data_IF_751678355088
#
_entry.id   IF_751678355088
#
_cell.length_a   1.000
_cell.length_b   1.000
_cell.length_c   1.000
_cell.angle_alpha   90.00
_cell.angle_beta   90.00
_cell.angle_gamma   90.00
#
_symmetry.space_group_name_H-M   'P 1'
#
loop_
_entity.id
_entity.type
_entity.pdbx_description
1 polymer ?
#
# COMPACT_ATOMS: atom_id res chain seq x y z
N UNK A 1 -10.21 -23.60 9.92
CA UNK A 1 -9.15 -22.59 10.03
C UNK A 1 -9.33 -22.00 11.23
N UNK A 2 -8.07 -21.81 12.00
CA UNK A 2 -8.38 -20.66 13.23
C UNK A 2 -8.82 -19.54 12.59
N UNK A 3 -9.86 -18.28 13.31
CA UNK A 3 -10.11 -17.15 12.88
C UNK A 3 -8.99 -16.42 13.16
N UNK A 4 -8.09 -16.08 12.27
CA UNK A 4 -7.14 -14.74 12.50
C UNK A 4 -7.82 -13.68 12.51
N UNK A 5 -7.73 -13.41 13.79
CA UNK A 5 -8.16 -12.04 15.20
C UNK A 5 -7.34 -10.82 13.80
N UNK A 6 -8.09 -10.98 12.92
CA UNK A 6 -7.12 -9.41 12.01
C UNK A 6 -8.12 -8.40 12.57
N UNK A 7 -7.10 -6.94 12.75
CA UNK A 7 -7.66 -5.57 13.78
C UNK A 7 -8.38 -5.60 12.28
N UNK A 8 -9.76 -4.73 13.06
CA UNK A 8 -10.43 -3.59 11.91
C UNK A 8 -9.46 -2.63 11.18
N UNK A 9 -10.12 -2.33 9.77
CA UNK A 9 -9.65 -1.30 8.61
C UNK A 9 -9.46 0.33 9.90
N UNK A 10 -8.36 0.70 9.27
CA UNK A 10 -8.56 1.78 10.05
C UNK A 10 -8.53 3.20 9.17
N UNK A 11 -8.49 4.00 9.49
CA UNK A 11 -8.74 5.69 8.77
C UNK A 11 -7.30 6.36 9.34
N UNK A 12 -6.46 6.78 8.36
CA UNK A 12 -5.30 7.38 8.24
C UNK A 12 -6.00 8.82 7.88
N UNK A 13 -6.27 9.81 8.70
CA UNK A 13 -6.31 11.30 7.88
C UNK A 13 -5.10 12.10 7.68
N UNK A 14 -5.14 12.80 6.60
CA UNK A 14 -4.53 13.60 6.70
C UNK A 14 -4.64 15.13 5.65
N UNK A 15 -3.96 15.87 5.61
CA UNK A 15 -4.52 17.43 5.46
C UNK A 15 -4.71 16.70 3.57
N UNK A 16 -4.26 16.05 3.25
CA UNK A 16 -4.24 16.08 1.59
C UNK A 16 -4.70 14.48 0.94
N UNK A 17 -5.06 14.32 1.76
CA UNK A 17 -5.90 12.88 1.50
C UNK A 17 -6.11 11.95 3.11
N UNK A 18 -7.43 11.51 3.22
CA UNK A 18 -7.72 10.46 3.87
C UNK A 18 -6.97 8.97 2.93
N UNK A 19 -7.06 8.01 4.03
CA UNK A 19 -6.01 6.80 3.93
C UNK A 19 -6.88 5.50 4.46
N UNK A 20 -7.62 4.58 4.02
CA UNK A 20 -8.45 3.14 5.07
C UNK A 20 -7.01 2.37 4.81
N UNK A 21 -6.63 2.14 5.77
CA UNK A 21 -5.51 0.68 5.70
C UNK A 21 -6.09 -0.40 6.43
N UNK A 22 -5.49 -1.51 6.08
CA UNK A 22 -5.84 -2.96 7.15
C UNK A 22 -3.82 -3.46 6.79
N UNK A 23 -3.89 -4.21 8.01
CA UNK A 23 -2.45 -4.73 8.17
C UNK A 23 -1.41 -3.84 8.08
N UNK A 24 -1.43 -2.30 7.64
CA UNK A 24 -0.38 -1.67 7.22
C UNK A 24 -0.38 -1.71 5.88
N UNK A 25 -1.13 -2.08 4.83
CA UNK A 25 -1.73 -1.97 4.11
C UNK A 25 -2.57 -1.07 3.46
N UNK A 26 -2.57 0.11 2.15
CA UNK A 26 -4.26 1.23 1.96
C UNK A 26 -4.35 -0.06 1.29
N UNK A 27 -6.27 0.04 1.69
CA UNK A 27 -6.73 -0.68 1.07
C UNK A 27 -8.02 0.67 -0.09
N UNK A 28 -8.35 1.68 0.46
CA UNK A 28 -8.34 3.01 -0.22
C UNK A 28 -7.71 4.40 0.26
N UNK A 29 -7.82 4.98 -1.25
CA UNK A 29 -7.68 6.30 -0.54
C UNK A 29 -8.30 7.68 -0.92
N UNK A 30 -8.78 8.71 -0.57
CA UNK A 30 -9.27 9.89 -0.95
C UNK A 30 -8.53 11.23 -1.09
N UNK A 31 -8.29 11.48 -2.38
CA UNK A 31 -7.38 12.42 -2.23
C UNK A 31 -8.01 14.02 -2.21
N UNK A 32 -7.86 14.81 -2.01
CA UNK A 32 -8.30 16.41 -1.44
C UNK A 32 -7.78 17.43 -2.76
N UNK A 33 -8.30 17.72 -3.45
CA UNK A 33 -8.21 18.52 -4.62
C UNK A 33 -8.33 20.03 -4.14
N UNK A 34 -7.32 20.81 -4.86
CA UNK A 34 -7.83 22.47 -4.55
C UNK A 34 -9.20 22.96 -4.43
N UNK A 35 -9.77 22.38 -5.90
CA UNK A 35 -10.94 23.20 -5.94
C UNK A 35 -12.35 22.51 -4.91
N UNK A 36 -11.84 21.65 -3.74
CA UNK A 36 -12.76 20.89 -2.92
C UNK A 36 -13.24 20.09 -3.46
N UNK A 37 -13.19 19.20 -4.51
CA UNK A 37 -13.20 17.98 -5.52
C UNK A 37 -12.68 16.77 -4.80
N UNK A 38 -13.04 15.90 -4.98
CA UNK A 38 -12.06 14.58 -4.37
C UNK A 38 -11.34 14.10 -5.37
N UNK A 39 -10.24 12.88 -5.41
CA UNK A 39 -9.97 11.47 -6.47
C UNK A 39 -10.28 10.16 -5.37
N UNK A 40 -11.18 9.65 -5.33
CA UNK A 40 -11.35 8.48 -4.63
C UNK A 40 -10.54 7.13 -5.41
N UNK A 41 -9.44 6.22 -4.65
CA UNK A 41 -8.78 5.04 -5.31
C UNK A 41 -9.11 4.04 -4.46
N UNK A 42 -9.55 3.01 -4.84
CA UNK A 42 -9.58 1.95 -4.18
C UNK A 42 -9.18 0.64 -5.04
N UNK A 43 -8.60 0.28 -3.95
CA UNK A 43 -7.30 -0.64 -4.30
C UNK A 43 -8.35 -2.54 -4.54
N UNK A 44 -8.26 -3.01 -5.92
CA UNK A 44 -8.87 -4.31 -5.84
C UNK A 44 -7.21 -5.23 -5.78
N UNK A 45 -7.11 -5.80 -5.13
CA UNK A 45 -5.47 -6.25 -5.01
C UNK A 45 -5.50 -8.14 -5.46
N UNK A 46 -5.40 -8.12 -6.26
CA UNK A 46 -4.77 -9.44 -7.20
C UNK A 46 -4.76 -8.68 -8.31
N UNK A 47 -3.60 -8.34 -8.88
CA UNK A 47 -2.93 -8.34 -10.23
C UNK A 47 -4.63 -7.82 -10.89
N UNK A 48 -5.16 -6.63 -10.45
CA UNK A 48 -6.30 -6.19 -10.44
C UNK A 48 -5.74 -4.28 -10.59
N UNK A 49 -7.49 -3.95 -11.95
CA UNK A 49 -7.39 -2.72 -12.06
C UNK A 49 -7.79 -1.33 -10.46
N UNK A 50 -6.83 -0.41 -10.37
CA UNK A 50 -6.71 0.01 -9.60
C UNK A 50 -8.64 1.04 -10.05
N UNK A 51 -9.80 0.98 -9.09
CA UNK A 51 -10.97 1.92 -9.64
C UNK A 51 -10.40 3.37 -8.67
N UNK A 52 -10.06 4.31 -10.02
CA UNK A 52 -10.45 5.48 -9.56
C UNK A 52 -11.63 6.16 -10.06
N UNK A 53 -12.04 7.17 -8.98
CA UNK A 53 -13.41 8.07 -9.77
C UNK A 53 -13.60 9.39 -8.40
N UNK A 54 -13.67 10.31 -9.08
CA UNK A 54 -14.22 11.65 -9.10
C UNK A 54 -15.00 11.60 -8.32
N UNK A 55 -14.87 12.76 -7.18
CA UNK A 55 -16.16 12.90 -6.70
C UNK A 55 -16.22 14.62 -6.10
N UNK A 56 -17.31 14.91 -6.05
CA UNK A 56 -17.86 16.45 -5.66
C UNK A 56 -17.36 16.88 -4.03
N UNK A 57 -17.22 15.77 -3.22
CA UNK A 57 -17.21 16.03 -2.07
C UNK A 57 -16.11 15.11 -0.91
N UNK A 58 -15.39 15.43 -0.19
CA UNK A 58 -14.72 14.10 0.37
C UNK A 58 -15.96 13.44 1.30
N UNK A 59 -16.58 14.11 1.62
CA UNK A 59 -17.97 12.87 2.30
C UNK A 59 -18.75 12.15 1.44
N UNK A 60 -18.97 12.86 0.13
CA UNK A 60 -19.21 11.81 -1.29
C UNK A 60 -18.12 10.26 -1.31
N UNK A 61 -17.13 10.80 -1.29
CA UNK A 61 -15.42 10.08 -1.08
C UNK A 61 -15.41 9.28 -0.43
N UNK A 62 -15.66 9.38 0.77
CA UNK A 62 -16.13 8.57 2.23
C UNK A 62 -17.41 7.36 1.76
N UNK A 63 -18.32 8.01 1.84
CA UNK A 63 -19.43 6.98 1.34
C UNK A 63 -18.98 5.87 0.30
N UNK A 64 -18.68 6.39 -0.66
CA UNK A 64 -17.79 5.63 -1.76
C UNK A 64 -17.47 4.43 -0.87
N UNK A 65 -16.22 4.83 -0.57
CA UNK A 65 -15.41 3.91 0.01
C UNK A 65 -15.87 3.03 1.06
N UNK A 66 -17.15 3.64 1.65
CA UNK A 66 -17.75 2.75 2.65
C UNK A 66 -18.64 1.39 2.12
N UNK A 67 -19.59 2.03 0.89
CA UNK A 67 -20.07 0.91 0.28
C UNK A 67 -19.28 0.20 -1.04
N UNK A 68 -17.78 0.72 -1.34
CA UNK A 68 -17.28 -0.38 -1.94
C UNK A 68 -16.64 -1.68 -0.74
N UNK A 69 -15.70 -0.93 0.31
CA UNK A 69 -16.12 -1.57 1.63
C UNK A 69 -17.28 -2.93 1.91
N UNK A 70 -18.53 -2.58 1.71
CA UNK A 70 -19.56 -3.46 1.82
C UNK A 70 -19.23 -4.65 0.82
N UNK A 71 -19.08 -4.52 -0.64
CA UNK A 71 -18.94 -5.07 -1.61
C UNK A 71 -18.27 -6.10 -1.65
N UNK A 72 -16.72 -5.39 -1.38
CA UNK A 72 -15.50 -5.98 -1.33
C UNK A 72 -14.66 -6.17 -0.63
N UNK A 73 -15.03 -5.79 0.63
CA UNK A 73 -13.98 -5.22 1.75
C UNK A 73 -13.84 -6.48 2.40
N UNK A 74 -14.32 -8.05 2.88
CA UNK A 74 -13.54 -8.96 3.30
C UNK A 74 -12.38 -9.44 1.92
N UNK A 75 -12.65 -9.78 0.48
CA UNK A 75 -11.56 -10.08 -0.10
C UNK A 75 -10.65 -9.32 -0.20
N UNK A 76 -10.66 -7.72 0.07
CA UNK A 76 -9.70 -6.61 -0.19
C UNK A 76 -9.09 -6.67 1.07
N UNK A 77 -9.30 -7.30 2.20
CA UNK A 77 -8.98 -7.23 3.55
C UNK A 77 -8.22 -8.69 3.58
N UNK A 78 -8.53 -10.13 2.70
CA UNK A 78 -7.86 -11.42 2.79
C UNK A 78 -6.69 -11.13 1.31
N UNK A 79 -6.67 -10.47 0.66
CA UNK A 79 -5.92 -10.25 0.02
C UNK A 79 -4.51 -9.37 0.36
N UNK A 80 -4.88 -8.29 1.21
CA UNK A 80 -3.90 -7.25 1.82
C UNK A 80 -3.38 -8.48 3.04
N UNK A 81 -4.00 -9.08 3.24
CA UNK A 81 -3.07 -9.89 4.95
C UNK A 81 -2.76 -11.04 4.06
N UNK A 82 -3.04 -11.61 3.24
CA UNK A 82 -2.01 -12.80 2.03
C UNK A 82 -0.54 -11.87 1.82
N UNK A 83 -0.66 -10.63 1.50
CA UNK A 83 0.81 -9.99 0.70
C UNK A 83 1.33 -9.47 2.10
N UNK A 84 0.69 -9.20 3.39
CA UNK A 84 1.51 -8.62 4.45
C UNK A 84 2.17 -9.81 5.25
N UNK A 85 1.57 -11.06 5.02
CA UNK A 85 2.43 -12.11 5.32
C UNK A 85 3.52 -12.33 4.17
N UNK A 86 3.27 -12.59 2.82
CA UNK A 86 4.21 -12.88 1.73
C UNK A 86 5.58 -11.78 1.87
N UNK A 87 5.43 -10.22 1.88
CA UNK A 87 5.93 -9.28 2.70
C UNK A 87 7.17 -10.19 3.79
N UNK A 88 6.12 -10.57 5.00
CA UNK A 88 6.81 -10.93 6.07
C UNK A 88 7.68 -12.03 5.78
N UNK A 89 7.27 -13.32 5.49
CA UNK A 89 8.22 -14.05 5.03
C UNK A 89 9.33 -14.11 3.75
N UNK A 90 9.24 -13.24 3.05
CA UNK A 90 10.75 -12.49 2.24
C UNK A 90 11.67 -11.07 3.33
N UNK A 91 10.93 -10.73 4.05
CA UNK A 91 11.77 -9.97 5.34
C UNK A 91 12.98 -11.21 5.63
N UNK A 92 11.85 -12.00 6.59
CA UNK A 92 12.53 -13.14 7.12
C UNK A 92 13.41 -13.69 6.39
N UNK A 93 13.10 -14.30 5.49
CA UNK A 93 14.21 -14.62 4.21
C UNK A 93 15.46 -14.22 4.42
N UNK A 94 15.30 -13.03 3.88
CA UNK A 94 16.27 -11.63 3.57
C UNK A 94 17.65 -11.60 4.76
N UNK A 95 16.73 -11.18 5.94
CA UNK A 95 17.28 -11.40 7.53
C UNK A 95 17.88 -13.12 7.46
N UNK A 96 17.70 -14.13 7.08
CA UNK A 96 18.70 -15.49 7.48
C UNK A 96 19.43 -15.02 6.21
N UNK A 97 19.99 -14.25 5.02
CA UNK A 97 21.23 -14.54 4.27
C UNK A 97 22.10 -14.04 5.11
N UNK A 98 23.32 -14.47 4.94
CA UNK A 98 24.18 -14.11 5.61
C UNK A 98 24.76 -12.83 4.45
N UNK A 99 25.33 -12.08 5.25
CA UNK A 99 25.47 -10.15 5.13
C UNK A 99 26.63 -10.74 3.82
N UNK A 100 26.61 -10.46 2.50
CA UNK A 100 27.21 -10.89 1.36
C UNK A 100 27.79 -9.12 1.51
N UNK A 101 29.44 -9.48 1.99
CA UNK A 101 30.63 -9.04 1.79
C UNK A 101 30.73 -8.86 0.19
N UNK A 102 30.11 -7.65 -0.73
CA UNK A 102 30.61 -7.24 -1.97
C UNK A 102 32.14 -7.05 -1.93
N UNK A 103 33.09 -7.40 -1.84
CA UNK A 103 34.10 -7.37 -2.01
C UNK A 103 34.28 -6.73 -3.21
N UNK A 104 35.04 -5.43 -3.63
CA UNK A 104 35.32 -4.79 -4.92
C UNK A 104 36.00 -5.55 -5.34
N UNK A 105 36.30 -5.63 -7.03
CA UNK A 105 36.47 -6.35 -7.70
C UNK A 105 38.08 -6.23 -8.09
N UNK A 106 38.84 -6.47 -7.86
CA UNK A 106 40.17 -5.82 -7.91
C UNK A 106 40.90 -5.44 -8.92
N UNK A 107 40.20 -5.89 -10.27
CA UNK A 107 40.36 -5.97 -11.58
C UNK A 107 39.65 -5.25 -11.93
N UNK A 108 38.62 -4.36 -11.25
CA UNK A 108 38.20 -3.43 -12.04
C UNK A 108 38.23 -1.53 -11.89
N UNK A 109 39.14 -0.82 -12.18
CA UNK A 109 39.49 0.65 -11.24
C UNK A 109 38.21 1.36 -11.21
N UNK A 110 37.76 1.85 -10.42
CA UNK A 110 37.21 2.73 -10.22
C UNK A 110 37.12 4.05 -11.36
N UNK A 111 36.56 3.94 -12.16
CA UNK A 111 36.45 5.40 -13.07
C UNK A 111 36.25 6.46 -12.28
N UNK A 112 37.97 6.67 -11.87
CA UNK A 112 37.47 8.49 -11.54
C UNK A 112 36.99 9.35 -12.42
N UNK A 113 35.90 10.02 -11.20
CA UNK A 113 35.36 11.04 -11.43
C UNK A 113 36.24 12.39 -11.45
N UNK A 114 37.24 12.59 -12.26
CA UNK A 114 38.09 13.97 -12.61
C UNK A 114 37.00 15.08 -11.76
N UNK A 115 37.72 16.06 -11.20
CA UNK A 115 36.86 17.15 -10.61
C UNK A 115 37.57 17.92 -11.79
N UNK A 116 36.40 18.53 -12.39
CA UNK A 116 36.48 20.26 -13.15
C UNK A 116 35.36 20.59 -13.05
#
# INVERSE_FOLDING_TARGET
>A
MPAMDWPPPEWIISDTYDELRYAGLPLARVHFQPDGTVEVRTRCYSQGPTHSRRMATATGGRRYVEAWMRKWGADAMRDAGNKAGAMAIEVAYRASLPPVEIKPDPRRPRRGRKPF
#
